data_IF_275807725949
#
_entry.id   IF_275807725949
#
_cell.length_a   1.000
_cell.length_b   1.000
_cell.length_c   1.000
_cell.angle_alpha   90.00
_cell.angle_beta   90.00
_cell.angle_gamma   90.00
#
_symmetry.space_group_name_H-M   'P 1'
#
loop_
_entity.id
_entity.type
_entity.pdbx_description
1 polymer ?
#
# COMPACT_ATOMS: atom_id res chain seq x y z
N UNK A 1 11.85 28.44 62.80
CA UNK A 1 10.25 27.94 62.15
C UNK A 1 9.95 29.29 61.87
N UNK A 2 9.92 29.02 60.16
CA UNK A 2 9.68 30.06 59.29
C UNK A 2 9.22 29.76 57.95
N UNK A 3 8.06 30.40 57.97
CA UNK A 3 6.91 29.83 56.83
C UNK A 3 7.19 30.27 55.83
N UNK A 4 7.06 28.89 54.65
CA UNK A 4 7.14 29.09 53.11
C UNK A 4 5.88 30.23 52.45
N UNK A 5 6.15 30.93 51.98
CA UNK A 5 4.87 32.05 51.35
C UNK A 5 5.26 31.09 50.09
N UNK A 6 4.35 30.26 49.77
CA UNK A 6 4.03 29.68 48.17
C UNK A 6 2.86 30.82 48.01
N UNK A 7 2.96 31.30 47.05
CA UNK A 7 2.32 32.72 46.16
C UNK A 7 1.49 31.36 44.97
N UNK A 8 0.31 31.90 44.78
CA UNK A 8 -0.35 31.10 44.17
C UNK A 8 -0.13 31.43 42.61
N UNK A 9 0.37 32.24 42.56
CA UNK A 9 1.13 32.24 41.02
C UNK A 9 1.87 31.29 40.61
N UNK A 10 2.80 30.92 41.67
CA UNK A 10 3.86 29.74 41.41
C UNK A 10 2.33 28.24 40.92
N UNK A 11 2.11 27.90 41.60
CA UNK A 11 0.77 27.17 41.59
C UNK A 11 -0.02 27.05 40.18
N UNK A 12 -0.33 28.21 39.36
CA UNK A 12 -0.77 28.01 38.03
C UNK A 12 0.23 27.65 36.63
N UNK A 13 1.57 28.24 37.16
CA UNK A 13 2.33 27.42 36.18
C UNK A 13 2.93 26.59 36.00
N UNK A 14 2.86 25.88 37.40
CA UNK A 14 3.37 24.28 37.54
C UNK A 14 2.02 23.14 36.66
N UNK A 15 1.01 24.12 36.65
CA UNK A 15 -0.50 22.95 36.86
C UNK A 15 -0.29 23.31 34.89
N UNK A 16 -0.13 24.35 34.69
CA UNK A 16 0.08 24.10 32.60
C UNK A 16 1.32 23.49 32.41
N UNK A 17 2.32 23.79 32.63
CA UNK A 17 3.59 23.11 32.34
C UNK A 17 3.38 21.41 32.69
N UNK A 18 2.40 21.27 33.37
CA UNK A 18 2.03 19.73 33.61
C UNK A 18 1.24 18.69 32.97
N UNK A 19 -0.07 20.03 32.22
CA UNK A 19 -1.04 19.54 31.58
C UNK A 19 -0.27 19.83 30.14
N UNK A 20 0.52 20.28 29.96
CA UNK A 20 0.79 20.28 28.50
C UNK A 20 1.96 19.24 28.00
N UNK A 21 2.84 18.89 29.50
CA UNK A 21 3.53 17.76 28.83
C UNK A 21 2.51 16.42 29.28
N UNK A 22 1.93 16.25 30.07
CA UNK A 22 0.53 15.43 29.63
C UNK A 22 -0.15 14.73 28.74
N UNK A 23 -0.10 16.24 27.93
CA UNK A 23 -1.16 16.09 26.64
C UNK A 23 -0.07 15.86 24.90
N UNK A 24 1.44 16.44 25.47
CA UNK A 24 2.05 15.87 24.43
C UNK A 24 2.41 14.57 24.24
N UNK A 25 2.97 14.02 25.83
CA UNK A 25 3.05 12.54 26.22
C UNK A 25 1.79 11.63 25.56
N UNK A 26 0.49 11.31 25.93
CA UNK A 26 -0.40 11.02 25.52
C UNK A 26 -0.70 11.06 23.90
N UNK A 27 -0.79 12.29 23.43
CA UNK A 27 0.01 12.71 21.78
C UNK A 27 0.83 11.80 20.85
N UNK A 28 2.39 11.40 21.57
CA UNK A 28 3.05 10.77 21.13
C UNK A 28 2.94 9.12 21.63
N UNK A 29 2.27 9.03 22.42
CA UNK A 29 1.92 7.69 23.10
C UNK A 29 0.45 7.04 21.98
N UNK A 30 -0.22 8.00 21.80
CA UNK A 30 -1.73 7.34 20.36
C UNK A 30 -0.90 7.82 19.42
N UNK A 31 0.16 8.27 18.42
CA UNK A 31 0.23 8.66 17.50
C UNK A 31 1.73 7.35 17.30
N UNK A 32 1.98 6.79 18.34
CA UNK A 32 2.86 5.52 17.85
C UNK A 32 2.14 4.05 18.22
N UNK A 33 0.68 4.08 19.22
CA UNK A 33 -0.21 3.21 19.65
C UNK A 33 -1.00 2.75 17.84
N UNK A 34 -1.09 3.61 17.29
CA UNK A 34 -2.00 3.81 15.87
C UNK A 34 -1.20 3.27 14.67
N UNK A 35 0.11 3.12 14.90
CA UNK A 35 1.04 2.65 13.89
C UNK A 35 0.98 1.26 13.69
N UNK A 36 1.14 0.55 14.85
CA UNK A 36 1.43 -0.78 15.59
C UNK A 36 -0.21 -1.71 15.53
N UNK A 37 -1.33 -0.76 15.01
CA UNK A 37 -2.61 -1.75 15.55
C UNK A 37 -3.45 -1.63 13.57
N UNK A 38 -2.63 -1.85 13.06
CA UNK A 38 -3.09 -1.56 11.71
C UNK A 38 -2.28 -2.63 11.10
N UNK A 39 -2.89 -3.56 9.94
CA UNK A 39 -1.88 -4.52 9.57
C UNK A 39 -0.97 -4.29 8.29
N UNK A 40 -0.08 -5.12 8.70
CA UNK A 40 1.08 -4.77 7.35
C UNK A 40 0.70 -5.60 6.54
N UNK A 41 0.49 -4.56 5.36
CA UNK A 41 0.36 -5.87 3.90
C UNK A 41 1.21 -5.68 2.43
N UNK A 42 1.93 -6.95 2.18
CA UNK A 42 2.86 -7.03 1.27
C UNK A 42 1.70 -7.13 0.22
N UNK A 43 1.98 -6.65 -1.07
CA UNK A 43 1.12 -6.91 -2.37
C UNK A 43 3.07 -7.44 -3.35
N UNK A 44 2.02 -8.79 -4.10
CA UNK A 44 2.98 -9.58 -5.01
C UNK A 44 2.46 -9.72 -6.31
N UNK A 45 2.75 -9.05 -6.89
CA UNK A 45 2.33 -9.18 -8.19
C UNK A 45 2.96 -9.92 -8.88
N UNK A 46 2.17 -11.21 -9.95
CA UNK A 46 2.46 -12.48 -10.89
C UNK A 46 2.26 -12.13 -12.20
N UNK A 47 2.83 -12.44 -13.07
CA UNK A 47 3.09 -13.53 -14.29
C UNK A 47 1.59 -14.62 -14.00
N UNK A 48 0.40 -13.39 -14.56
CA UNK A 48 -0.74 -14.72 -14.28
C UNK A 48 -0.86 -15.54 -15.37
N UNK A 49 -1.22 -16.84 -14.69
CA UNK A 49 -1.43 -18.16 -15.39
C UNK A 49 -2.82 -18.69 -15.37
N UNK A 50 -3.68 -19.23 -16.21
CA UNK A 50 -3.35 -19.15 -17.79
C UNK A 50 -3.94 -17.75 -17.83
N UNK A 51 -2.84 -17.02 -18.85
CA UNK A 51 -2.81 -15.71 -19.59
C UNK A 51 -4.80 -15.50 -19.70
N UNK A 52 -5.51 -14.88 -18.91
CA UNK A 52 -6.79 -14.66 -19.29
C UNK A 52 -7.08 -13.50 -20.55
N UNK A 53 -5.23 -13.07 -20.93
CA UNK A 53 -5.56 -12.23 -22.39
C UNK A 53 -4.78 -12.53 -23.42
N UNK A 54 -5.36 -13.91 -23.35
CA UNK A 54 -4.58 -14.65 -24.75
C UNK A 54 -4.93 -14.22 -25.80
N UNK A 55 -3.93 -14.15 -27.33
CA UNK A 55 -4.45 -14.09 -28.52
C UNK A 55 -4.90 -15.43 -28.94
N UNK A 56 -5.98 -14.69 -30.11
CA UNK A 56 -6.40 -16.33 -30.81
C UNK A 56 -5.05 -17.46 -31.00
N UNK A 57 -4.35 -17.14 -31.61
CA UNK A 57 -3.02 -17.43 -32.24
C UNK A 57 -2.29 -18.61 -31.34
N UNK A 58 -2.55 -18.37 -30.04
CA UNK A 58 -1.51 -18.46 -29.39
C UNK A 58 -2.10 -20.26 -27.96
N UNK A 59 -1.06 -21.26 -28.96
CA UNK A 59 -0.91 -22.38 -28.46
C UNK A 59 -0.33 -22.76 -27.63
N UNK A 60 -0.55 -22.96 -26.62
CA UNK A 60 0.15 -23.78 -25.01
C UNK A 60 0.37 -22.69 -24.78
N UNK A 61 -0.22 -22.61 -23.07
CA UNK A 61 0.39 -21.58 -22.12
C UNK A 61 1.16 -23.21 -21.16
N UNK A 62 2.07 -22.61 -20.33
CA UNK A 62 2.51 -23.74 -19.51
C UNK A 62 2.05 -23.31 -18.09
N UNK A 63 1.71 -24.79 -17.29
CA UNK A 63 1.05 -23.92 -16.21
C UNK A 63 1.34 -23.45 -15.06
N UNK A 64 1.09 -22.09 -15.45
CA UNK A 64 1.98 -21.04 -14.28
C UNK A 64 0.80 -21.00 -13.05
N UNK A 65 1.25 -20.85 -11.88
CA UNK A 65 0.30 -20.97 -10.83
C UNK A 65 -0.45 -19.45 -10.38
N UNK A 66 0.37 -17.87 -10.97
CA UNK A 66 0.31 -16.96 -10.80
C UNK A 66 -0.92 -16.13 -11.20
N UNK A 67 -1.98 -15.73 -10.20
CA UNK A 67 -3.26 -15.56 -10.48
C UNK A 67 -3.34 -13.96 -10.59
N UNK A 68 -2.38 -13.56 -10.55
CA UNK A 68 -2.25 -11.75 -10.55
C UNK A 68 -1.86 -11.04 -9.34
N UNK A 69 -2.09 -10.25 -8.21
CA UNK A 69 -2.18 -9.37 -7.13
C UNK A 69 -2.61 -10.60 -5.96
N UNK A 70 -1.11 -11.19 -5.36
CA UNK A 70 -0.77 -11.33 -4.18
C UNK A 70 -1.29 -10.76 -2.86
N UNK A 71 -1.75 -10.84 -1.85
CA UNK A 71 -1.85 -9.80 -0.48
C UNK A 71 -1.41 -11.04 0.59
N UNK A 72 -0.92 -10.82 1.14
CA UNK A 72 -0.04 -10.83 2.28
C UNK A 72 -0.10 -10.51 3.76
N UNK A 73 -0.76 -10.63 5.27
CA UNK A 73 -0.40 -10.11 6.20
C UNK A 73 1.09 -10.50 6.84
N UNK A 74 1.83 -8.91 6.73
CA UNK A 74 3.11 -9.57 7.22
C UNK A 74 3.34 -9.34 8.83
N UNK A 75 4.10 -10.07 9.46
CA UNK A 75 4.21 -10.20 10.78
C UNK A 75 5.54 -9.03 10.88
N UNK A 76 5.50 -7.88 11.78
CA UNK A 76 6.29 -6.97 12.27
C UNK A 76 7.16 -6.89 12.57
N UNK A 77 7.43 -8.27 14.03
CA UNK A 77 8.32 -8.80 14.49
C UNK A 77 9.33 -9.63 14.13
N UNK A 78 8.68 -11.03 12.99
CA UNK A 78 9.24 -11.73 12.56
C UNK A 78 9.70 -11.61 11.07
N UNK A 79 8.72 -10.39 10.11
CA UNK A 79 8.79 -10.39 8.68
C UNK A 79 7.96 -11.96 8.15
N UNK A 80 7.34 -12.62 9.21
CA UNK A 80 6.34 -14.09 8.42
C UNK A 80 5.33 -13.18 7.67
N UNK A 81 5.15 -13.82 6.54
CA UNK A 81 3.84 -13.79 5.84
C UNK A 81 2.88 -14.49 5.70
N UNK A 82 1.66 -13.96 6.04
CA UNK A 82 0.47 -15.42 5.88
C UNK A 82 -0.40 -14.75 4.51
N UNK A 83 -1.02 -15.64 3.80
CA UNK A 83 -1.68 -14.99 2.97
C UNK A 83 -3.48 -14.45 3.39
N UNK A 84 -3.44 -13.41 2.42
CA UNK A 84 -4.15 -12.44 2.79
C UNK A 84 -5.46 -12.47 2.15
N UNK A 85 -5.11 -12.62 0.76
CA UNK A 85 -6.24 -12.76 -0.61
C UNK A 85 -5.33 -12.48 -1.53
N UNK A 86 -6.28 -12.71 -2.75
CA UNK A 86 -5.96 -12.85 -3.99
C UNK A 86 -6.67 -11.78 -5.22
N UNK A 87 -6.22 -10.56 -5.70
CA UNK A 87 -6.90 -9.57 -6.48
C UNK A 87 -6.52 -10.22 -7.92
N UNK A 88 -7.43 -11.24 -8.45
CA UNK A 88 -7.13 -12.13 -9.75
C UNK A 88 -7.24 -11.48 -11.10
N UNK A 89 -6.05 -11.40 -12.01
CA UNK A 89 -5.69 -10.08 -12.97
C UNK A 89 -5.16 -11.25 -14.06
N UNK A 90 -5.96 -10.50 -14.95
CA UNK A 90 -5.59 -11.64 -16.53
C UNK A 90 -4.49 -11.26 -16.93
N UNK A 91 -3.68 -10.27 -16.36
CA UNK A 91 -2.70 -8.87 -17.07
C UNK A 91 -1.14 -9.10 -16.59
N UNK A 92 -1.08 -9.86 -15.86
CA UNK A 92 -0.07 -9.97 -15.22
C UNK A 92 1.28 -8.78 -14.61
N UNK A 93 0.38 -8.56 -13.69
CA UNK A 93 1.34 -7.41 -12.42
C UNK A 93 2.43 -7.86 -12.72
N UNK A 94 3.42 -6.94 -13.24
CA UNK A 94 5.05 -7.24 -13.15
C UNK A 94 5.65 -6.40 -12.16
N UNK A 95 5.52 -5.02 -11.85
CA UNK A 95 5.62 -4.13 -11.00
C UNK A 95 5.03 -2.93 -10.60
N UNK A 96 5.08 -3.03 -9.54
CA UNK A 96 4.14 -2.14 -8.32
C UNK A 96 4.97 -0.61 -7.65
N UNK A 97 3.87 0.17 -7.35
CA UNK A 97 4.36 1.43 -6.78
C UNK A 97 3.38 1.99 -5.97
N UNK A 98 3.69 2.41 -4.43
CA UNK A 98 3.12 2.90 -3.66
C UNK A 98 2.63 4.25 -3.57
N UNK A 99 1.82 5.30 -3.31
CA UNK A 99 2.05 6.41 -3.28
C UNK A 99 2.40 6.73 -1.59
N UNK A 100 3.04 7.71 -1.68
CA UNK A 100 3.43 8.10 -0.26
C UNK A 100 2.93 8.23 1.15
N UNK A 101 1.09 8.29 0.85
CA UNK A 101 0.28 7.83 1.73
C UNK A 101 -0.33 6.39 2.26
N UNK A 102 0.42 5.23 1.59
CA UNK A 102 -0.34 3.92 0.96
C UNK A 102 -1.76 4.13 0.83
N UNK A 103 -2.24 4.73 0.27
CA UNK A 103 -3.68 4.76 -0.12
C UNK A 103 -3.66 4.50 -1.82
N UNK A 104 -2.82 4.61 -2.60
CA UNK A 104 -3.38 3.89 -3.97
C UNK A 104 -1.86 3.16 -4.56
N UNK A 105 -1.92 2.04 -5.22
CA UNK A 105 -1.22 1.26 -5.57
C UNK A 105 -1.21 1.57 -7.49
N UNK A 106 -0.43 1.78 -7.66
CA UNK A 106 0.00 1.54 -9.47
C UNK A 106 0.70 0.51 -9.55
N UNK A 107 -0.01 -0.85 -10.76
CA UNK A 107 0.58 -1.87 -11.20
C UNK A 107 1.33 -1.41 -12.94
N UNK A 108 2.44 -1.68 -13.41
CA UNK A 108 2.44 -2.13 -14.61
C UNK A 108 2.08 -3.65 -14.55
N UNK A 109 1.30 -3.86 -15.82
CA UNK A 109 0.32 -4.74 -16.43
C UNK A 109 1.34 -5.31 -17.57
N UNK A 110 2.29 -6.31 -17.46
CA UNK A 110 3.20 -6.97 -18.66
C UNK A 110 2.65 -8.01 -19.49
N UNK A 111 1.62 -7.05 -20.10
CA UNK A 111 1.09 -7.86 -21.76
C UNK A 111 1.46 -6.64 -22.96
N UNK A 112 1.10 -6.97 -23.29
CA UNK A 112 1.22 -7.13 -25.28
C UNK A 112 0.14 -7.32 -25.73
N UNK A 113 -1.03 -6.80 -25.35
CA UNK A 113 -2.56 -8.11 -25.98
C UNK A 113 -3.82 -7.04 -26.14
N UNK A 114 -3.73 -5.48 -25.15
CA UNK A 114 -4.49 -4.53 -25.31
C UNK A 114 -4.14 -4.17 -26.37
N UNK A 115 -5.72 -3.85 -27.48
CA UNK A 115 -6.00 -2.96 -28.52
C UNK A 115 -5.39 -3.20 -29.85
N UNK A 116 -5.47 -2.68 -30.83
CA UNK A 116 -5.15 -2.86 -32.08
C UNK A 116 -3.40 -2.71 -32.42
N UNK A 117 -2.82 -1.86 -31.18
CA UNK A 117 -1.61 -2.12 -30.90
C UNK A 117 -0.56 -2.34 -30.35
N UNK A 118 -1.65 -3.43 -29.83
CA UNK A 118 -1.13 -4.77 -28.99
C UNK A 118 -0.37 -3.93 -27.51
N UNK A 119 -0.90 -2.85 -27.02
CA UNK A 119 -0.16 -2.33 -25.76
C UNK A 119 -0.26 -3.19 -24.65
N UNK A 120 0.66 -3.14 -23.34
CA UNK A 120 0.58 -3.38 -22.10
C UNK A 120 -0.47 -1.89 -21.34
N UNK A 121 -0.77 -2.15 -20.21
CA UNK A 121 -1.53 -0.77 -19.53
C UNK A 121 -0.97 -0.67 -18.08
N UNK A 122 -1.49 0.68 -17.49
CA UNK A 122 -1.21 0.32 -16.06
C UNK A 122 -2.14 0.77 -15.36
N UNK A 123 -2.75 -0.05 -14.27
CA UNK A 123 -3.51 0.17 -13.48
C UNK A 123 -3.24 0.72 -11.97
N UNK A 124 -4.65 1.31 -11.69
CA UNK A 124 -4.61 2.25 -10.27
C UNK A 124 -5.03 1.30 -9.42
N UNK A 125 -5.40 1.70 -8.38
CA UNK A 125 -6.12 0.83 -7.29
C UNK A 125 -5.98 2.12 -5.81
N UNK A 126 -7.32 1.88 -5.61
CA UNK A 126 -7.00 2.54 -4.01
C UNK A 126 -7.20 0.97 -3.03
N UNK A 127 -6.54 1.45 -2.04
CA UNK A 127 -5.95 0.64 -0.48
C UNK A 127 -7.29 0.52 0.24
N UNK A 128 -7.84 0.00 0.50
CA UNK A 128 -9.00 -0.16 2.15
C UNK A 128 -7.92 -0.24 2.88
N UNK A 129 -7.90 0.78 3.77
CA UNK A 129 -6.48 0.78 5.15
C UNK A 129 -7.26 -0.60 6.75
N UNK A 130 -8.59 -0.85 6.21
CA UNK A 130 -9.06 -1.56 7.30
C UNK A 130 -8.34 -2.94 7.15
N UNK A 131 -8.00 -3.33 5.96
CA UNK A 131 -7.74 -4.78 5.50
C UNK A 131 -6.66 -4.94 4.68
N UNK A 132 -6.45 -4.23 3.64
CA UNK A 132 -5.40 -4.25 2.62
C UNK A 132 -6.28 -4.64 1.15
N UNK A 133 -7.43 -4.67 1.30
CA UNK A 133 -8.07 -4.73 -0.26
C UNK A 133 -7.57 -3.70 -0.99
N UNK A 134 -7.73 -4.15 -2.79
CA UNK A 134 -7.37 -3.47 -3.39
C UNK A 134 -8.93 -3.26 -4.00
N UNK A 135 -9.25 -2.04 -4.52
CA UNK A 135 -10.60 -1.40 -5.11
C UNK A 135 -9.87 -0.84 -6.90
N UNK A 136 -10.16 -1.56 -7.98
CA UNK A 136 -9.77 -1.07 -9.54
C UNK A 136 -10.31 0.41 -9.69
N UNK A 137 -9.48 1.73 -9.81
CA UNK A 137 -9.93 2.86 -9.86
C UNK A 137 -10.05 3.06 -11.36
N UNK A 138 -8.81 2.77 -11.96
CA UNK A 138 -8.82 2.63 -13.84
C UNK A 138 -7.46 2.22 -14.13
N UNK A 139 -7.52 1.60 -15.54
CA UNK A 139 -6.90 1.21 -16.47
C UNK A 139 -6.46 1.88 -17.66
N UNK A 140 -5.17 2.30 -17.72
CA UNK A 140 -4.78 3.00 -18.85
C UNK A 140 -3.52 2.41 -19.89
N UNK A 141 -3.45 2.68 -21.04
CA UNK A 141 -2.36 1.81 -22.02
C UNK A 141 -1.23 2.45 -21.57
N UNK A 142 0.05 2.02 -21.36
CA UNK A 142 1.05 1.90 -21.43
C UNK A 142 1.72 3.03 -22.36
N UNK A 143 1.04 2.75 -24.15
CA UNK A 143 1.58 3.34 -25.00
C UNK A 143 2.91 2.37 -25.43
N UNK A 144 2.73 1.30 -24.95
CA UNK A 144 4.19 0.28 -25.75
C UNK A 144 3.65 -0.86 -25.28
N UNK A 145 4.08 -2.08 -25.71
CA UNK A 145 4.19 -3.43 -25.14
C UNK A 145 4.54 -3.98 -23.90
N UNK A 146 4.38 -4.65 -23.03
CA UNK A 146 4.62 -5.02 -21.96
C UNK A 146 5.64 -4.52 -20.95
N UNK A 147 5.38 -3.09 -20.73
CA UNK A 147 5.34 -2.48 -19.37
C UNK A 147 6.05 -2.97 -18.45
N UNK A 148 7.58 -3.00 -17.88
CA UNK A 148 8.05 -4.08 -16.65
C UNK A 148 8.42 -2.93 -15.81
N UNK A 149 8.16 -1.68 -15.92
CA UNK A 149 8.85 -1.05 -14.90
C UNK A 149 7.71 0.38 -14.57
N UNK A 150 7.02 0.60 -13.17
CA UNK A 150 6.06 1.86 -13.01
C UNK A 150 7.20 2.86 -11.88
N UNK A 151 7.18 3.89 -11.87
CA UNK A 151 7.29 4.50 -10.18
C UNK A 151 6.39 6.18 -10.83
N UNK A 152 6.51 6.79 -9.32
CA UNK A 152 5.80 8.03 -9.20
C UNK A 152 6.29 8.91 -9.33
N UNK A 153 6.22 10.30 -9.96
CA UNK A 153 7.08 11.50 -9.54
C UNK A 153 6.83 12.07 -8.78
N UNK A 154 8.10 12.30 -8.07
CA UNK A 154 8.17 13.07 -6.50
C UNK A 154 7.09 13.65 -6.30
N UNK A 155 6.86 14.59 -7.14
CA UNK A 155 5.55 15.67 -6.65
C UNK A 155 4.22 14.87 -6.41
N UNK A 156 4.32 13.68 -6.53
CA UNK A 156 2.86 12.73 -6.56
C UNK A 156 1.87 12.83 -7.54
N UNK A 157 2.03 13.70 -8.38
CA UNK A 157 1.31 14.14 -9.46
C UNK A 157 2.17 13.78 -10.97
#
# INVERSE_FOLDING_TARGET
MTLLDRSRHSFLKTSVALAATTALMAGLLQAQSNGVNRPLIAYVGTFSSPLRDVLPTQVDLPPGNGRGMHLFQVNRATGAMTPAGIDEMGTSPSCLALNATGTRLYCANETDRVGQDKEGTVSAFSIDRADGHLTLLNTVRSGGAGPTYVSIHPSGR
#
